data_IF_280423143035
#
_entry.id   IF_280423143035
#
_cell.length_a   1.000
_cell.length_b   1.000
_cell.length_c   1.000
_cell.angle_alpha   90.00
_cell.angle_beta   90.00
_cell.angle_gamma   90.00
#
_symmetry.space_group_name_H-M   'P 1'
#
loop_
_entity.id
_entity.type
_entity.pdbx_description
1 polymer ?
#
# COMPACT_ATOMS: atom_id res chain seq x y z
N UNK A 1 -22.55 -16.62 9.44
CA UNK A 1 -22.71 -15.79 7.78
C UNK A 1 -20.72 -15.90 7.81
N UNK A 2 -20.76 -16.05 5.99
CA UNK A 2 -19.81 -15.55 5.76
C UNK A 2 -19.58 -14.37 5.61
N UNK A 3 -18.04 -13.69 6.50
CA UNK A 3 -17.56 -12.56 6.62
C UNK A 3 -17.72 -11.90 4.43
N UNK A 4 -18.04 -10.58 4.19
CA UNK A 4 -18.21 -10.42 2.92
C UNK A 4 -17.37 -9.08 2.85
N UNK A 5 -16.28 -9.47 1.88
CA UNK A 5 -15.25 -8.13 1.21
C UNK A 5 -15.41 -7.49 0.05
N UNK A 6 -15.68 -6.37 0.20
CA UNK A 6 -15.76 -5.71 -1.44
C UNK A 6 -14.01 -5.45 -1.62
N UNK A 7 -13.44 -5.45 -2.60
CA UNK A 7 -12.14 -4.96 -2.83
C UNK A 7 -12.29 -4.19 -4.28
N UNK A 8 -12.01 -3.18 -3.93
CA UNK A 8 -12.07 -1.82 -5.42
C UNK A 8 -10.62 -1.57 -5.56
N UNK A 9 -9.94 -1.45 -6.76
CA UNK A 9 -8.84 -1.97 -6.91
C UNK A 9 -8.09 -3.57 -7.60
N UNK A 10 -8.49 -4.29 -7.92
CA UNK A 10 -7.77 -5.70 -7.78
C UNK A 10 -7.24 -5.42 -9.00
N UNK A 11 -5.73 -5.62 -8.46
CA UNK A 11 -4.80 -6.11 -8.83
C UNK A 11 -3.82 -7.18 -8.33
N UNK A 12 -3.11 -7.27 -8.26
CA UNK A 12 -1.94 -8.15 -7.49
C UNK A 12 -2.06 -8.60 -6.28
N UNK A 13 -1.70 -7.76 -5.03
CA UNK A 13 -2.15 -7.70 -4.08
C UNK A 13 -3.40 -8.00 -3.82
N UNK A 14 -4.68 -6.97 -4.52
CA UNK A 14 -5.53 -8.05 -4.00
C UNK A 14 -6.38 -9.40 -4.24
N UNK A 15 -5.56 -9.78 -5.33
CA UNK A 15 -5.63 -11.32 -6.25
C UNK A 15 -5.16 -12.37 -5.20
N UNK A 16 -3.88 -11.71 -4.42
CA UNK A 16 -3.16 -12.17 -3.17
C UNK A 16 -3.84 -12.36 -1.99
N UNK A 17 -4.68 -11.28 -1.59
CA UNK A 17 -5.61 -11.13 -0.63
C UNK A 17 -6.52 -12.10 -0.88
N UNK A 18 -7.68 -12.21 -1.81
CA UNK A 18 -8.74 -12.40 -1.79
C UNK A 18 -8.41 -14.22 -1.57
N UNK A 19 -7.67 -15.02 -2.61
CA UNK A 19 -7.10 -16.33 -2.12
C UNK A 19 -6.73 -16.51 -0.85
N UNK A 20 -6.07 -15.70 -0.17
CA UNK A 20 -6.13 -15.98 1.72
C UNK A 20 -7.35 -16.03 1.95
N UNK A 21 -8.27 -14.79 1.86
CA UNK A 21 -9.77 -14.75 2.38
C UNK A 21 -10.28 -15.78 1.91
N UNK A 22 -10.83 -16.19 0.75
CA UNK A 22 -11.16 -17.10 0.47
C UNK A 22 -11.13 -18.81 1.03
N UNK A 23 -9.70 -19.20 1.30
CA UNK A 23 -9.53 -19.89 2.56
C UNK A 23 -9.91 -20.17 3.62
N UNK A 24 -10.06 -18.65 4.15
CA UNK A 24 -11.06 -18.79 5.40
C UNK A 24 -12.69 -18.18 5.93
N UNK A 25 -12.96 -18.54 4.34
CA UNK A 25 -14.39 -19.18 4.16
C UNK A 25 -15.13 -17.51 4.06
N UNK A 26 -14.14 -16.66 3.72
CA UNK A 26 -14.86 -15.42 3.39
C UNK A 26 -15.56 -15.32 1.77
N UNK A 27 -16.71 -14.35 1.33
CA UNK A 27 -17.12 -14.01 0.23
C UNK A 27 -16.14 -12.43 0.06
N UNK A 28 -15.85 -12.53 -1.11
CA UNK A 28 -14.83 -11.52 -2.11
C UNK A 28 -15.72 -10.93 -3.08
N UNK A 29 -15.89 -9.93 -3.64
CA UNK A 29 -16.32 -9.08 -4.29
C UNK A 29 -15.71 -8.14 -5.02
N UNK A 30 -14.89 -8.19 -6.12
CA UNK A 30 -13.38 -7.22 -6.79
C UNK A 30 -13.97 -6.48 -7.96
N UNK A 31 -13.54 -5.18 -7.50
CA UNK A 31 -13.60 -4.20 -8.97
C UNK A 31 -12.55 -4.06 -9.56
N UNK A 32 -12.76 -4.64 -10.90
CA UNK A 32 -10.90 -4.15 -11.46
C UNK A 32 -11.62 -3.28 -12.87
N UNK A 33 -10.68 -2.77 -13.64
CA UNK A 33 -10.55 -2.27 -15.71
C UNK A 33 -10.53 -3.16 -16.02
N UNK A 34 -9.67 -4.30 -15.54
CA UNK A 34 -9.69 -5.51 -16.66
C UNK A 34 -9.74 -6.90 -15.99
N UNK A 35 -11.11 -7.30 -15.82
CA UNK A 35 -11.49 -8.31 -14.92
C UNK A 35 -10.43 -9.87 -15.65
N UNK A 36 -10.55 -10.02 -16.85
CA UNK A 36 -9.68 -11.21 -17.83
C UNK A 36 -8.46 -11.06 -17.08
N UNK A 37 -7.49 -10.41 -16.65
CA UNK A 37 -6.26 -10.39 -16.00
C UNK A 37 -6.06 -11.09 -15.22
N UNK A 38 -7.24 -10.98 -14.08
CA UNK A 38 -6.75 -11.92 -13.07
C UNK A 38 -7.73 -12.96 -13.03
N UNK A 39 -7.36 -13.79 -11.56
CA UNK A 39 -8.24 -15.00 -11.49
C UNK A 39 -8.81 -15.09 -10.18
N UNK A 40 -9.48 -14.21 -9.69
CA UNK A 40 -10.30 -13.74 -9.22
C UNK A 40 -12.10 -14.22 -9.52
N UNK A 41 -12.57 -14.77 -8.40
CA UNK A 41 -13.83 -15.90 -8.25
C UNK A 41 -15.34 -15.05 -8.54
N UNK A 42 -14.71 -13.54 -7.97
CA UNK A 42 -16.28 -12.50 -8.37
C UNK A 42 -15.81 -11.12 -8.72
N UNK A 43 -15.18 -11.00 -10.01
CA UNK A 43 -14.77 -9.80 -10.66
C UNK A 43 -15.76 -9.08 -11.58
N UNK A 44 -16.53 -7.90 -10.97
CA UNK A 44 -16.80 -6.67 -11.82
C UNK A 44 -16.27 -5.85 -12.17
N UNK A 45 -16.84 -5.32 -13.69
CA UNK A 45 -15.77 -4.34 -14.27
C UNK A 45 -15.69 -2.74 -14.03
N UNK A 46 -15.03 -2.26 -13.42
CA UNK A 46 -15.02 -0.65 -12.77
C UNK A 46 -14.06 -0.36 -13.75
N UNK A 47 -14.20 0.70 -14.80
CA UNK A 47 -12.92 1.71 -14.70
C UNK A 47 -13.45 3.34 -14.37
N UNK A 48 -12.57 3.75 -13.07
CA UNK A 48 -13.19 5.03 -12.68
C UNK A 48 -12.25 6.31 -13.77
N UNK A 49 -11.46 6.05 -14.65
CA UNK A 49 -10.92 7.04 -16.04
C UNK A 49 -11.96 7.65 -16.89
N UNK A 50 -13.25 6.40 -16.89
CA UNK A 50 -14.08 6.86 -17.40
C UNK A 50 -15.14 7.66 -16.71
N UNK A 51 -14.87 8.12 -15.46
CA UNK A 51 -16.02 9.00 -14.68
C UNK A 51 -17.59 8.57 -14.46
N UNK A 52 -17.53 7.23 -14.01
CA UNK A 52 -18.65 6.59 -14.03
C UNK A 52 -18.60 5.83 -12.95
N UNK A 53 -19.61 5.58 -12.22
CA UNK A 53 -20.13 4.73 -11.16
C UNK A 53 -20.55 3.41 -11.03
N UNK A 54 -20.04 2.38 -10.46
CA UNK A 54 -20.47 1.48 -10.38
C UNK A 54 -21.89 1.31 -9.36
N UNK A 55 -22.16 0.02 -10.00
CA UNK A 55 -23.51 -0.28 -9.37
C UNK A 55 -23.45 -1.63 -8.89
N UNK A 56 -23.55 -2.60 -8.10
CA UNK A 56 -23.67 -3.22 -7.51
C UNK A 56 -25.00 -4.01 -7.09
N UNK A 57 -25.38 -5.21 -7.12
CA UNK A 57 -26.13 -5.99 -6.69
C UNK A 57 -26.33 -5.84 -5.14
N UNK A 58 -25.38 -6.27 -4.64
CA UNK A 58 -25.08 -6.66 -3.21
C UNK A 58 -24.95 -5.58 -2.48
N UNK A 59 -25.97 -5.25 -1.52
CA UNK A 59 -26.11 -3.51 -0.61
C UNK A 59 -25.50 -3.72 0.61
N UNK A 60 -24.36 -4.83 1.25
CA UNK A 60 -24.24 -5.41 2.32
C UNK A 60 -22.79 -5.84 2.34
N UNK A 61 -21.50 -5.14 2.88
CA UNK A 61 -20.28 -5.84 2.74
C UNK A 61 -19.64 -5.47 4.48
N UNK A 62 -18.95 -6.59 5.14
CA UNK A 62 -18.52 -6.61 6.33
C UNK A 62 -17.66 -5.28 6.59
N UNK A 63 -16.88 -5.34 5.27
CA UNK A 63 -15.72 -4.41 4.98
C UNK A 63 -15.55 -4.25 3.16
N UNK A 64 -15.14 -3.33 3.37
CA UNK A 64 -14.77 -2.11 1.92
C UNK A 64 -13.11 -1.92 1.74
N UNK A 65 -12.23 -2.42 1.09
CA UNK A 65 -10.66 -1.87 1.00
C UNK A 65 -10.45 -1.69 -0.55
N UNK A 66 -9.76 -0.39 -0.42
CA UNK A 66 -9.35 0.10 -1.82
C UNK A 66 -7.64 -0.03 -1.96
N UNK A 67 -7.61 -0.49 -2.97
CA UNK A 67 -6.23 -0.43 -3.48
C UNK A 67 -6.22 0.92 -4.57
N UNK A 68 -6.17 1.93 -4.40
CA UNK A 68 -5.59 3.43 -4.84
C UNK A 68 -4.68 2.75 -5.95
N UNK A 69 -4.67 3.31 -7.82
CA UNK A 69 -3.76 2.96 -8.85
C UNK A 69 -3.68 4.59 -9.43
N UNK A 70 -2.43 4.73 -9.67
CA UNK A 70 -2.18 6.17 -10.54
C UNK A 70 -2.63 5.44 -12.41
N UNK A 71 -3.39 6.26 -12.85
CA UNK A 71 -3.59 5.96 -14.01
C UNK A 71 -2.32 6.31 -14.78
N UNK A 72 -1.63 6.84 -14.63
CA UNK A 72 -0.23 7.23 -15.12
C UNK A 72 0.61 7.87 -13.98
N UNK A 73 1.85 7.88 -14.20
CA UNK A 73 3.35 8.21 -13.01
C UNK A 73 3.47 9.79 -12.69
N UNK A 74 2.18 10.64 -13.31
CA UNK A 74 2.38 11.98 -13.23
C UNK A 74 1.38 12.71 -12.03
N UNK A 75 1.14 13.97 -11.60
CA UNK A 75 0.61 14.26 -10.98
C UNK A 75 -1.01 14.23 -11.11
N UNK A 76 -1.28 14.46 -12.63
CA UNK A 76 -2.81 14.06 -12.90
C UNK A 76 -2.91 12.71 -12.99
N UNK A 77 -2.31 12.38 -13.20
CA UNK A 77 -2.79 10.58 -12.88
C UNK A 77 -2.54 9.83 -11.99
N UNK A 78 -1.95 10.44 -10.60
CA UNK A 78 -2.04 10.11 -9.24
C UNK A 78 -3.47 10.85 -8.73
N UNK A 79 -3.64 12.19 -9.13
CA UNK A 79 -5.13 12.72 -8.76
C UNK A 79 -6.36 11.83 -9.12
N UNK A 80 -6.09 11.52 -10.46
CA UNK A 80 -7.24 10.34 -10.89
C UNK A 80 -7.23 9.02 -10.12
N UNK A 81 -6.18 8.57 -10.01
CA UNK A 81 -5.79 7.30 -9.19
C UNK A 81 -6.35 7.16 -7.81
N UNK A 82 -6.49 8.10 -7.33
CA UNK A 82 -6.60 8.52 -5.63
C UNK A 82 -7.34 9.11 -5.33
N UNK A 83 -7.77 10.42 -5.43
CA UNK A 83 -8.83 11.55 -5.31
C UNK A 83 -9.81 11.62 -6.25
N UNK A 84 -10.11 11.71 -7.36
CA UNK A 84 -11.17 11.43 -8.17
C UNK A 84 -12.03 10.17 -8.58
N UNK A 85 -11.21 8.82 -8.09
CA UNK A 85 -11.52 7.60 -7.93
C UNK A 85 -12.20 7.12 -6.86
N UNK A 86 -11.91 8.43 -5.40
CA UNK A 86 -12.37 7.57 -4.13
C UNK A 86 -13.53 8.31 -4.06
N UNK A 87 -13.30 9.75 -4.81
CA UNK A 87 -15.10 10.81 -4.44
C UNK A 87 -15.96 9.48 -5.79
N UNK A 88 -15.68 8.49 -6.84
CA UNK A 88 -16.55 8.58 -7.15
C UNK A 88 -16.85 6.74 -6.66
N UNK A 89 -16.15 6.33 -5.93
CA UNK A 89 -16.61 5.20 -5.00
C UNK A 89 -17.53 5.91 -3.58
N UNK A 90 -16.98 6.85 -2.87
CA UNK A 90 -17.69 7.77 -1.86
C UNK A 90 -19.59 7.54 -3.02
N UNK A 91 -19.54 8.08 -4.01
CA UNK A 91 -20.61 8.14 -4.59
C UNK A 91 -21.62 7.38 -5.11
N UNK A 92 -20.86 6.15 -5.56
CA UNK A 92 -20.92 4.56 -5.71
C UNK A 92 -21.72 3.79 -4.93
N UNK A 93 -21.17 3.92 -3.63
CA UNK A 93 -21.02 2.79 -1.80
C UNK A 93 -22.37 3.58 -1.30
N UNK A 94 -23.04 4.71 -1.37
CA UNK A 94 -24.04 5.57 -0.39
C UNK A 94 -25.26 4.52 -0.19
N UNK A 95 -25.62 3.34 -1.18
CA UNK A 95 -26.66 2.78 -0.79
C UNK A 95 -26.09 1.13 0.13
N UNK A 96 -24.66 1.77 -0.34
CA UNK A 96 -23.80 -0.40 0.47
C UNK A 96 -23.83 0.07 2.35
N UNK A 97 -24.23 -0.43 2.86
CA UNK A 97 -24.25 -1.01 4.54
C UNK A 97 -22.39 -1.52 4.32
N UNK A 98 -21.43 -0.97 5.26
CA UNK A 98 -20.40 -1.71 5.52
C UNK A 98 -19.99 -1.00 7.36
N UNK A 99 -19.21 -2.04 8.04
CA UNK A 99 -18.65 -1.68 8.88
C UNK A 99 -17.67 -0.97 9.22
N UNK A 100 -16.55 -1.60 7.74
CA UNK A 100 -15.41 -0.75 7.46
C UNK A 100 -14.52 -0.23 6.55
N UNK A 101 -13.96 0.77 6.40
CA UNK A 101 -13.42 0.81 5.12
C UNK A 101 -11.99 1.03 5.38
N UNK A 102 -10.80 0.46 4.78
CA UNK A 102 -9.57 0.17 4.28
C UNK A 102 -9.39 0.80 3.14
N UNK A 103 -8.59 1.64 3.53
CA UNK A 103 -8.02 2.75 2.52
C UNK A 103 -6.20 2.36 2.61
N UNK A 104 -5.75 2.00 1.12
CA UNK A 104 -3.94 1.36 1.00
C UNK A 104 -3.73 2.77 0.92
N UNK A 105 -2.94 3.42 1.25
CA UNK A 105 -1.51 4.44 1.66
C UNK A 105 -0.26 4.07 1.24
N UNK A 106 0.45 5.11 1.25
CA UNK A 106 2.05 4.44 1.68
C UNK A 106 2.91 5.77 2.47
N UNK A 107 3.78 5.16 3.07
CA UNK A 107 4.82 5.89 3.58
C UNK A 107 5.53 6.97 2.37
N UNK A 108 5.52 7.08 1.63
CA UNK A 108 5.79 8.46 0.63
C UNK A 108 5.21 9.95 1.10
N UNK A 109 4.33 9.14 1.94
CA UNK A 109 3.21 10.86 2.88
C UNK A 109 4.87 11.21 3.60
N UNK A 110 5.79 10.72 4.40
CA UNK A 110 6.75 11.45 5.00
C UNK A 110 7.88 11.26 3.90
N UNK A 111 7.76 13.01 3.74
CA UNK A 111 8.97 13.53 2.69
C UNK A 111 10.45 13.16 3.21
N UNK A 112 11.44 13.27 1.90
CA UNK A 112 12.78 13.13 1.74
C UNK A 112 13.23 13.53 3.09
N UNK A 113 12.61 14.47 3.64
CA UNK A 113 13.54 15.70 4.73
C UNK A 113 13.40 15.14 5.93
N UNK A 114 12.40 14.45 6.46
CA UNK A 114 11.71 13.82 7.31
C UNK A 114 12.54 12.94 7.65
N UNK A 115 13.26 12.53 8.79
CA UNK A 115 14.45 11.95 9.01
C UNK A 115 14.06 11.66 10.64
N UNK A 116 14.91 10.46 11.17
CA UNK A 116 14.81 9.60 12.05
C UNK A 116 13.64 8.44 12.06
N UNK A 117 13.27 8.46 13.53
CA UNK A 117 11.87 7.49 13.62
C UNK A 117 10.68 8.02 13.29
N UNK A 118 10.01 7.86 12.32
CA UNK A 118 8.39 8.50 12.42
C UNK A 118 7.68 7.08 12.37
N UNK A 119 6.71 7.76 13.28
CA UNK A 119 5.78 7.04 13.54
C UNK A 119 4.66 8.07 13.44
N UNK A 120 2.92 7.48 13.55
CA UNK A 120 1.87 7.38 13.27
C UNK A 120 1.61 8.98 13.65
N UNK A 121 1.85 9.49 14.65
CA UNK A 121 1.65 11.15 15.29
C UNK A 121 2.59 12.26 14.84
N UNK A 122 3.70 11.70 13.88
CA UNK A 122 4.45 12.43 13.44
C UNK A 122 3.67 13.17 12.00
N UNK A 123 3.60 14.65 11.84
CA UNK A 123 2.65 15.08 11.01
C UNK A 123 3.55 15.60 9.44
N UNK A 124 2.96 14.56 8.74
CA UNK A 124 3.30 13.83 7.15
C UNK A 124 4.00 15.57 6.65
N UNK A 125 5.04 15.53 5.98
CA UNK A 125 5.35 16.67 5.19
C UNK A 125 5.96 16.27 3.64
N UNK A 126 4.98 15.72 2.76
CA UNK A 126 5.44 15.67 1.64
C UNK A 126 6.87 16.41 0.47
N UNK A 127 7.39 16.10 0.32
CA UNK A 127 8.46 16.36 -0.69
C UNK A 127 8.25 17.01 -1.85
N UNK A 128 7.27 16.04 -2.38
CA UNK A 128 6.64 15.69 -3.80
C UNK A 128 5.42 15.73 -4.57
N UNK A 129 4.96 15.76 -5.40
CA UNK A 129 3.60 15.70 -5.65
C UNK A 129 2.84 14.18 -5.07
N UNK A 130 3.61 13.10 -5.27
CA UNK A 130 2.76 11.72 -5.07
C UNK A 130 2.49 11.75 -3.20
N UNK A 131 3.28 11.66 -2.49
CA UNK A 131 3.16 12.35 -1.14
C UNK A 131 2.09 12.82 -0.85
N UNK A 132 2.01 14.05 -1.79
CA UNK A 132 0.72 15.26 -1.20
C UNK A 132 -0.48 15.03 -1.86
N UNK A 133 -0.48 14.13 -2.72
CA UNK A 133 -1.92 14.01 -3.69
C UNK A 133 -2.25 12.46 -2.75
N UNK A 134 -1.34 11.62 -2.02
CA UNK A 134 -1.34 10.70 -1.30
C UNK A 134 -1.96 11.08 0.08
N UNK A 135 -1.69 11.94 0.67
CA UNK A 135 -1.96 12.62 2.20
C UNK A 135 -3.37 13.38 2.08
N UNK A 136 -3.59 14.39 0.88
CA UNK A 136 -4.71 14.60 0.50
C UNK A 136 -5.83 13.12 0.64
N UNK A 137 -5.82 12.37 -0.43
CA UNK A 137 -6.46 11.37 -0.70
C UNK A 137 -6.83 10.30 0.94
N UNK A 138 -5.64 9.98 2.12
CA UNK A 138 -6.21 10.09 3.35
C UNK A 138 -6.80 11.00 3.88
N UNK A 139 -7.10 12.42 4.16
CA UNK A 139 -7.84 13.21 4.23
C UNK A 139 -9.13 12.88 3.83
N UNK A 140 -9.13 13.06 2.77
CA UNK A 140 -10.61 12.72 2.16
C UNK A 140 -11.44 11.61 2.84
N UNK A 141 -10.52 10.35 2.58
CA UNK A 141 -10.86 9.13 2.85
C UNK A 141 -11.40 9.37 4.76
N UNK A 142 -10.53 9.64 5.37
CA UNK A 142 -10.84 10.10 7.07
C UNK A 142 -12.24 11.08 7.07
N UNK A 143 -12.10 12.11 6.22
CA UNK A 143 -13.51 13.02 5.97
C UNK A 143 -14.82 12.04 5.85
N UNK A 144 -14.56 11.78 4.85
CA UNK A 144 -16.35 10.66 4.48
C UNK A 144 -16.32 9.37 5.40
N UNK A 145 -15.64 8.88 6.21
CA UNK A 145 -15.81 7.30 6.95
C UNK A 145 -15.53 7.35 7.83
N UNK A 146 -14.70 8.66 8.52
CA UNK A 146 -14.48 8.77 9.67
C UNK A 146 -14.42 7.68 10.60
N UNK A 147 -14.94 7.29 11.41
CA UNK A 147 -14.26 6.37 12.72
C UNK A 147 -14.49 4.80 11.98
N UNK A 148 -15.29 4.93 10.67
CA UNK A 148 -15.07 3.60 10.38
C UNK A 148 -14.07 3.58 9.14
N UNK A 149 -13.47 4.23 8.98
CA UNK A 149 -12.02 4.27 7.88
C UNK A 149 -10.75 3.93 8.57
N UNK A 150 -9.75 3.19 8.07
CA UNK A 150 -8.42 2.58 8.04
C UNK A 150 -7.57 2.78 7.35
N UNK A 151 -6.31 3.43 7.36
CA UNK A 151 -5.73 4.10 6.60
C UNK A 151 -4.79 2.95 6.42
N UNK A 152 -3.88 2.10 5.85
CA UNK A 152 -2.73 1.63 6.00
C UNK A 152 -1.86 2.07 5.04
N UNK A 153 -0.64 2.64 5.93
CA UNK A 153 0.14 3.31 5.31
C UNK A 153 1.78 2.26 4.68
N UNK A 154 1.85 1.61 3.43
CA UNK A 154 2.82 0.50 3.35
C UNK A 154 3.93 0.83 2.84
N UNK A 155 4.99 0.51 3.79
CA UNK A 155 6.38 0.76 2.92
C UNK A 155 6.86 0.40 2.00
N UNK A 156 8.08 0.07 1.00
CA UNK A 156 8.64 -0.52 -0.21
C UNK A 156 7.67 -1.69 -0.19
N UNK A 157 6.74 -2.09 -1.00
CA UNK A 157 6.50 -3.34 -1.39
C UNK A 157 8.32 -4.06 -1.96
N UNK A 158 7.93 -5.72 -1.50
CA UNK A 158 9.31 -6.02 -2.01
C UNK A 158 9.05 -8.00 -2.22
N UNK A 159 9.39 -8.44 -3.10
CA UNK A 159 9.52 -9.66 -3.07
C UNK A 159 10.93 -10.27 -4.13
N UNK A 160 11.78 -10.96 -3.38
CA UNK A 160 12.76 -11.75 -4.17
C UNK A 160 13.70 -10.45 -3.84
N UNK A 161 14.44 -10.38 -4.56
CA UNK A 161 15.54 -9.43 -5.24
C UNK A 161 14.92 -8.06 -5.60
N UNK A 162 15.46 -7.00 -5.34
CA UNK A 162 15.19 -5.30 -6.35
C UNK A 162 15.53 -5.97 -7.40
N UNK A 163 14.84 -5.92 -8.38
CA UNK A 163 15.33 -5.62 -9.85
C UNK A 163 16.37 -4.84 -10.53
N UNK A 164 16.52 -3.73 -10.01
CA UNK A 164 17.11 -2.76 -10.35
C UNK A 164 18.78 -2.45 -10.40
N UNK A 165 18.69 -3.30 -8.74
CA UNK A 165 19.91 -4.05 -8.43
C UNK A 165 20.66 -4.78 -9.37
N UNK A 166 19.68 -5.82 -9.53
CA UNK A 166 20.19 -7.25 -10.76
C UNK A 166 20.87 -6.28 -12.08
N UNK A 167 19.88 -5.37 -12.77
CA UNK A 167 20.08 -5.00 -13.70
C UNK A 167 21.29 -4.17 -13.95
N UNK A 168 21.80 -3.63 -12.76
CA UNK A 168 22.90 -2.80 -12.25
C UNK A 168 23.93 -3.58 -12.45
N UNK A 169 24.17 -4.97 -11.85
CA UNK A 169 24.83 -5.75 -11.80
C UNK A 169 25.39 -6.09 -13.38
N UNK A 170 24.22 -6.79 -14.12
CA UNK A 170 24.17 -7.18 -15.94
C UNK A 170 24.67 -6.21 -16.62
N UNK A 171 24.77 -4.70 -16.11
CA UNK A 171 25.39 -3.40 -16.88
C UNK A 171 26.89 -3.81 -17.19
N UNK A 172 27.48 -3.86 -18.42
CA UNK A 172 28.52 -3.59 -18.43
C UNK A 172 29.99 -3.04 -18.28
N UNK A 173 29.23 -1.84 -18.35
CA UNK A 173 29.66 -0.44 -17.97
C UNK A 173 28.93 0.38 -16.68
N UNK A 174 28.59 0.32 -15.57
CA UNK A 174 27.50 0.61 -14.55
C UNK A 174 28.38 2.06 -14.54
N UNK A 175 27.56 3.18 -15.00
CA UNK A 175 27.07 4.28 -13.87
C UNK A 175 27.10 4.37 -12.51
N UNK A 176 27.99 4.98 -11.41
CA UNK A 176 27.56 4.72 -10.06
C UNK A 176 26.35 5.28 -10.24
N UNK A 177 25.19 4.67 -9.43
CA UNK A 177 24.09 4.95 -8.79
C UNK A 177 23.93 5.42 -8.09
N UNK A 178 23.15 6.70 -7.78
CA UNK A 178 23.61 7.82 -6.48
C UNK A 178 22.27 7.59 -5.75
N UNK A 179 22.11 6.80 -4.69
CA UNK A 179 20.47 7.03 -3.83
C UNK A 179 20.35 7.37 -3.58
N UNK A 180 19.16 7.82 -2.57
CA UNK A 180 18.77 9.33 -2.21
C UNK A 180 18.44 8.75 -0.63
N UNK A 181 18.87 7.46 -0.19
CA UNK A 181 18.87 7.28 1.33
C UNK A 181 19.74 5.97 1.41
N UNK A 182 20.65 5.26 2.48
CA UNK A 182 21.64 4.77 2.65
C UNK A 182 20.91 3.48 3.24
N UNK A 183 19.47 3.68 3.74
CA UNK A 183 18.48 2.63 4.45
C UNK A 183 17.37 2.94 3.92
N UNK A 184 16.49 2.03 3.34
CA UNK A 184 15.25 1.42 2.61
C UNK A 184 14.41 0.85 4.30
N UNK A 185 13.34 1.15 4.18
CA UNK A 185 11.89 0.65 4.55
C UNK A 185 11.03 -0.19 3.75
N UNK A 186 11.10 -1.73 4.26
CA UNK A 186 10.29 -2.81 3.08
C UNK A 186 9.40 -3.21 4.00
N UNK A 187 8.31 -3.90 3.00
CA UNK A 187 7.25 -4.46 3.46
C UNK A 187 7.18 -5.96 2.53
N UNK A 188 7.31 -7.08 3.00
CA UNK A 188 6.92 -8.32 2.37
C UNK A 188 5.55 -8.34 1.20
N UNK A 189 5.41 -8.45 0.61
CA UNK A 189 3.77 -8.65 -0.26
C UNK A 189 3.25 -9.56 0.32
N UNK A 190 3.76 -10.78 1.32
CA UNK A 190 2.49 -11.86 1.57
C UNK A 190 2.22 -10.78 3.40
N UNK A 191 3.39 -10.33 3.86
CA UNK A 191 3.05 -9.62 5.44
C UNK A 191 2.45 -8.46 5.06
N UNK A 192 2.09 -8.22 4.04
CA UNK A 192 1.10 -6.84 3.31
C UNK A 192 -0.61 -7.55 3.57
N UNK A 193 -0.30 -8.63 3.03
CA UNK A 193 -1.72 -9.71 3.05
C UNK A 193 -2.34 -10.17 4.48
N UNK A 194 -1.40 -10.52 5.20
CA UNK A 194 -1.51 -10.85 6.84
C UNK A 194 -2.06 -9.52 7.57
N UNK A 195 -1.29 -8.08 7.11
CA UNK A 195 -1.87 -7.08 7.84
C UNK A 195 -3.29 -6.73 7.65
N UNK A 196 -3.61 -6.80 6.04
CA UNK A 196 -5.13 -6.54 5.93
C UNK A 196 -5.92 -7.64 6.58
N UNK A 197 -5.42 -8.96 6.61
CA UNK A 197 -6.49 -10.24 7.23
C UNK A 197 -6.34 -9.62 8.93
N UNK A 198 -5.10 -9.45 9.37
CA UNK A 198 -5.84 -9.15 11.13
C UNK A 198 -5.86 -8.10 11.11
N UNK A 199 -5.95 -6.47 10.08
CA UNK A 199 -7.28 -5.28 10.44
C UNK A 199 -8.64 -6.03 10.24
N UNK A 200 -8.95 -7.13 9.44
CA UNK A 200 -10.08 -7.58 9.05
C UNK A 200 -10.38 -8.42 10.40
N UNK A 201 -9.73 -8.84 11.21
CA UNK A 201 -9.89 -9.61 11.94
C UNK A 201 -10.28 -9.33 13.32
N UNK A 202 -9.93 -8.14 14.03
CA UNK A 202 -9.45 -7.57 14.82
C UNK A 202 -10.64 -6.38 14.81
N UNK A 203 -11.14 -6.00 13.51
CA UNK A 203 -12.14 -5.18 13.25
C UNK A 203 -11.51 -3.71 13.73
N UNK A 204 -10.15 -3.37 13.12
CA UNK A 204 -9.65 -2.35 13.61
C UNK A 204 -10.52 -1.13 12.95
N UNK A 205 -10.68 0.01 13.66
CA UNK A 205 -11.37 0.78 12.98
C UNK A 205 -11.37 1.55 13.68
N UNK A 206 -11.86 2.01 15.37
CA UNK A 206 -12.51 2.94 16.11
C UNK A 206 -11.62 3.76 16.74
N UNK A 207 -10.23 3.49 16.80
CA UNK A 207 -9.20 3.92 17.82
C UNK A 207 -7.76 3.84 16.79
N UNK A 208 -8.12 3.15 15.55
CA UNK A 208 -6.34 2.83 15.16
C UNK A 208 -6.78 3.70 13.44
N UNK A 209 -7.08 4.91 13.06
CA UNK A 209 -7.53 4.90 11.95
C UNK A 209 -6.20 5.21 11.16
N UNK A 210 -5.00 5.17 11.30
CA UNK A 210 -3.80 5.19 10.78
C UNK A 210 -2.98 3.99 11.31
N UNK A 211 -1.83 3.40 10.52
CA UNK A 211 -0.75 2.11 10.34
C UNK A 211 -0.08 2.28 9.68
N UNK A 212 1.42 2.45 10.21
CA UNK A 212 2.88 2.49 9.32
C UNK A 212 2.81 0.94 9.37
N UNK A 213 2.56 0.22 8.00
CA UNK A 213 3.01 -0.91 7.56
C UNK A 213 4.43 -1.14 7.23
N UNK A 214 5.47 -1.67 8.08
CA UNK A 214 7.12 -1.19 7.52
C UNK A 214 7.65 -2.55 8.51
N UNK A 215 7.89 -3.49 7.61
CA UNK A 215 8.75 -4.76 8.64
C UNK A 215 10.46 -4.51 8.89
N UNK A 216 10.79 -4.33 7.79
CA UNK A 216 12.00 -4.08 7.87
C UNK A 216 12.59 -2.38 7.48
N UNK A 217 13.87 -2.35 8.26
CA UNK A 217 14.59 -0.83 8.19
C UNK A 217 16.00 -1.66 7.74
N UNK A 218 16.49 -1.43 7.02
CA UNK A 218 17.53 -2.36 6.06
C UNK A 218 18.77 -1.66 5.32
N UNK A 219 20.18 -1.63 5.63
CA UNK A 219 21.08 -0.41 4.64
C UNK A 219 20.78 -1.32 3.04
N UNK A 220 20.95 -0.55 1.79
CA UNK A 220 20.79 -1.08 1.03
C UNK A 220 22.17 -2.07 0.61
N UNK A 221 23.34 -1.62 0.91
CA UNK A 221 24.33 -2.16 1.28
C UNK A 221 24.24 -3.34 2.01
N UNK A 222 24.21 -3.63 3.10
CA UNK A 222 22.90 -5.19 3.84
C UNK A 222 22.89 -6.08 3.20
N UNK A 223 21.59 -5.53 2.27
CA UNK A 223 20.78 -6.00 1.15
C UNK A 223 21.38 -6.41 0.29
N UNK A 224 22.51 -5.63 -0.21
CA UNK A 224 22.89 -6.01 -1.68
C UNK A 224 23.93 -7.17 -1.30
N UNK A 225 24.48 -7.13 -0.41
CA UNK A 225 25.40 -8.10 0.21
C UNK A 225 24.98 -9.49 0.27
N UNK A 226 23.70 -9.49 0.69
CA UNK A 226 23.04 -10.30 1.11
C UNK A 226 22.49 -11.08 -0.21
N UNK A 227 22.04 -10.61 -1.08
CA UNK A 227 21.32 -10.90 -2.95
C UNK A 227 22.67 -10.92 -3.34
N UNK A 228 23.62 -10.28 -3.29
CA UNK A 228 24.91 -10.62 -4.52
C UNK A 228 26.08 -10.87 -3.88
N UNK A 229 26.40 -11.86 -3.19
CA UNK A 229 27.43 -11.65 -2.31
C UNK A 229 29.02 -11.84 -3.08
N UNK A 230 29.38 -12.23 -4.08
CA UNK A 230 30.17 -12.17 -4.87
C UNK A 230 29.93 -10.72 -5.55
N UNK A 231 29.73 -9.92 -5.00
CA UNK A 231 29.73 -8.04 -5.72
C UNK A 231 29.81 -7.26 -4.97
N UNK A 232 30.71 -5.85 -5.00
CA UNK A 232 31.13 -4.87 -4.06
C UNK A 232 30.25 -3.90 -4.49
N UNK A 233 29.11 -3.55 -3.18
CA UNK A 233 28.23 -2.61 -3.02
C UNK A 233 28.91 -1.38 -4.09
N UNK A 234 29.93 -0.63 -3.15
CA UNK A 234 30.69 0.86 -4.03
C UNK A 234 31.12 0.68 -5.41
N UNK A 235 31.03 -0.72 -5.98
CA UNK A 235 31.47 -0.38 -7.45
C UNK A 235 30.16 0.00 -7.95
N UNK A 236 29.01 -0.07 -8.21
CA UNK A 236 27.81 0.05 -8.46
C UNK A 236 26.68 1.56 -7.61
N UNK A 237 27.07 1.44 -6.42
CA UNK A 237 26.24 2.74 -5.52
C UNK A 237 26.80 3.37 -5.27
N UNK A 238 26.32 4.33 -4.79
CA UNK A 238 26.56 5.93 -4.06
C UNK A 238 25.74 6.32 -2.93
N UNK A 239 25.85 5.91 -1.52
CA UNK A 239 24.81 6.70 -0.64
C UNK A 239 25.35 7.92 -0.18
N UNK A 240 24.51 8.64 0.23
CA UNK A 240 24.60 9.85 0.59
C UNK A 240 24.90 9.55 1.98
N UNK A 241 25.31 11.05 2.55
CA UNK A 241 25.80 10.71 4.15
C UNK A 241 24.47 12.02 4.65
N UNK A 242 23.06 10.89 4.86
CA UNK A 242 22.13 12.03 5.34
C UNK A 242 21.20 10.72 6.51
N UNK A 243 20.87 11.34 7.51
CA UNK A 243 20.35 10.87 8.64
C UNK A 243 19.25 10.43 8.07
N UNK A 244 19.26 8.64 8.27
CA UNK A 244 18.00 8.03 8.26
C UNK A 244 16.50 8.42 8.41
N UNK A 245 15.91 7.58 7.26
CA UNK A 245 14.34 7.62 8.08
C UNK A 245 13.63 6.31 8.15
N UNK A 246 13.79 5.89 9.54
CA UNK A 246 12.82 4.89 9.83
C UNK A 246 11.21 5.15 10.12
N UNK A 247 11.20 4.40 9.26
CA UNK A 247 9.03 4.02 9.57
C UNK A 247 9.10 3.35 10.65
N UNK A 248 8.40 3.72 11.25
CA UNK A 248 7.68 2.86 13.03
C UNK A 248 6.75 1.61 12.58
N UNK A 249 7.28 0.65 13.35
CA UNK A 249 6.16 -0.17 13.25
C UNK A 249 5.26 -0.81 14.15
N UNK A 250 5.63 0.72 15.83
CA UNK A 250 5.59 -0.29 17.30
C UNK A 250 3.93 -0.06 17.05
N UNK A 251 3.31 0.92 16.21
CA UNK A 251 1.64 0.51 16.66
C UNK A 251 0.93 -0.41 16.74
N UNK A 252 1.54 -0.98 15.14
CA UNK A 252 0.82 -2.48 14.32
C UNK A 252 1.58 -3.76 16.09
N UNK A 253 2.65 -3.69 16.00
CA UNK A 253 2.92 -4.49 17.31
C UNK A 253 2.15 -4.25 18.55
N UNK A 254 2.27 -3.50 18.55
CA UNK A 254 1.25 -3.29 20.41
C UNK A 254 0.09 -3.83 19.73
N UNK A 255 -0.61 -3.34 18.73
CA UNK A 255 -2.12 -4.45 18.55
C UNK A 255 -2.02 -6.38 18.41
N UNK A 256 -0.93 -6.04 18.19
CA UNK A 256 -0.46 -7.84 18.15
C UNK A 256 0.16 -8.47 16.87
N UNK A 257 0.03 -7.58 16.54
CA UNK A 257 1.27 -8.29 14.88
C UNK A 257 2.11 -8.56 14.97
N UNK A 258 2.90 -9.47 14.78
CA UNK A 258 3.91 -9.72 13.91
C UNK A 258 4.35 -10.60 13.10
N UNK A 259 5.43 -9.47 12.66
CA UNK A 259 6.66 -9.65 11.34
C UNK A 259 7.11 -11.00 11.45
N UNK A 260 7.37 -11.57 10.70
CA UNK A 260 7.71 -12.87 9.79
C UNK A 260 9.58 -12.61 10.15
N UNK A 261 9.87 -11.24 9.35
CA UNK A 261 10.64 -10.56 8.84
C UNK A 261 11.94 -10.56 10.33
#
# INVERSE_FOLDING_TARGET
>A
MKKSILIIGFGDLAERLERHLIRKDYYVCGLTRSPNKYKGSNLIQWDWTLNKEFILEEDTFDSIIFFPTPSEFNEEGYRSGFIESLDLIIRSIQHIKFKSFIGISSTSVYGDNQTGMLTEEIEPKPSNFRGSVILEYEKLLHSNFQERSLILRLSGLYEGAPRWMEESIKNTNPKKIKLRSSYVNRLHRDECIQIIDFALEKGLSLENDLINCSAEFIKYEDLFKDKFPDYNFNDYFICPDTQAKEISNQKIRKLGFKFKS
#
